data_IF_576080673057
#
_entry.id   IF_576080673057
#
_cell.length_a   1.000
_cell.length_b   1.000
_cell.length_c   1.000
_cell.angle_alpha   90.00
_cell.angle_beta   90.00
_cell.angle_gamma   90.00
#
_symmetry.space_group_name_H-M   'P 1'
#
loop_
_entity.id
_entity.type
_entity.pdbx_description
1 polymer ?
#
# COMPACT_ATOMS: atom_id res chain seq x y z
N UNK A 1 15.14 -31.22 -40.99
CA UNK A 1 16.67 -30.64 -40.96
C UNK A 1 17.14 -31.81 -41.81
N UNK A 2 18.05 -31.81 -42.82
CA UNK A 2 19.25 -32.26 -43.18
C UNK A 2 20.19 -33.20 -41.83
N UNK A 3 21.04 -34.29 -42.19
CA UNK A 3 22.04 -34.02 -40.94
C UNK A 3 22.82 -33.59 -40.57
N UNK A 4 23.00 -33.15 -41.65
CA UNK A 4 24.08 -31.94 -41.79
C UNK A 4 23.74 -30.48 -41.21
N UNK A 5 22.70 -30.06 -41.15
CA UNK A 5 22.18 -28.94 -40.39
C UNK A 5 22.14 -28.92 -39.29
N UNK A 6 21.85 -30.42 -38.25
CA UNK A 6 21.89 -30.67 -37.49
C UNK A 6 23.04 -30.50 -36.32
N UNK A 7 24.05 -31.11 -37.38
CA UNK A 7 25.49 -31.29 -36.93
C UNK A 7 26.02 -29.77 -37.29
N UNK A 8 25.81 -28.77 -37.86
CA UNK A 8 26.23 -27.38 -37.56
C UNK A 8 26.01 -26.59 -36.99
N UNK A 9 24.55 -26.72 -36.20
CA UNK A 9 24.01 -26.50 -35.39
C UNK A 9 24.31 -26.77 -33.95
N UNK A 10 24.49 -28.24 -34.12
CA UNK A 10 25.03 -27.87 -32.22
C UNK A 10 26.50 -27.87 -32.42
N UNK A 11 27.32 -28.56 -33.54
CA UNK A 11 28.95 -27.47 -33.72
C UNK A 11 28.61 -25.89 -32.98
N UNK A 12 27.84 -24.73 -33.71
CA UNK A 12 27.84 -23.58 -33.19
C UNK A 12 27.25 -23.27 -31.97
N UNK A 13 26.20 -24.40 -31.40
CA UNK A 13 26.19 -24.30 -29.73
C UNK A 13 27.04 -24.63 -28.83
N UNK A 14 27.88 -25.42 -29.21
CA UNK A 14 29.07 -25.86 -28.37
C UNK A 14 30.36 -24.73 -28.37
N UNK A 15 30.52 -24.29 -29.28
CA UNK A 15 31.35 -23.17 -29.69
C UNK A 15 31.09 -21.94 -29.02
N UNK A 16 29.66 -21.28 -29.10
CA UNK A 16 29.58 -19.91 -28.61
C UNK A 16 29.54 -19.76 -26.86
N UNK A 17 28.97 -21.50 -26.49
CA UNK A 17 28.82 -21.43 -25.15
C UNK A 17 29.37 -21.05 -23.94
N UNK A 18 30.74 -21.83 -24.48
CA UNK A 18 31.87 -21.80 -23.77
C UNK A 18 32.48 -20.38 -23.97
N UNK A 19 32.73 -19.55 -25.14
CA UNK A 19 33.38 -18.16 -25.06
C UNK A 19 32.25 -17.49 -24.36
N UNK A 20 30.70 -17.86 -24.34
CA UNK A 20 29.58 -16.80 -23.65
C UNK A 20 30.05 -16.92 -22.27
N UNK A 21 30.10 -18.28 -22.25
CA UNK A 21 30.63 -18.32 -20.49
C UNK A 21 31.52 -17.68 -19.83
N UNK A 22 32.72 -17.72 -20.50
CA UNK A 22 33.98 -17.07 -20.36
C UNK A 22 33.97 -15.34 -20.46
N UNK A 23 32.69 -14.72 -20.54
CA UNK A 23 32.30 -13.50 -20.96
C UNK A 23 33.32 -12.87 -22.33
N UNK A 24 33.44 -14.12 -23.28
CA UNK A 24 34.66 -13.72 -24.52
C UNK A 24 33.23 -13.30 -25.35
N UNK A 25 32.84 -12.65 -25.37
CA UNK A 25 31.26 -11.91 -26.22
C UNK A 25 31.72 -12.42 -28.35
N UNK A 26 32.59 -10.88 -28.53
CA UNK A 26 33.07 -11.22 -29.18
C UNK A 26 33.50 -12.82 -30.12
N UNK A 27 34.25 -13.43 -29.67
CA UNK A 27 34.53 -14.68 -30.61
C UNK A 27 33.17 -15.74 -30.66
N UNK A 28 32.39 -15.31 -29.40
CA UNK A 28 31.05 -15.76 -29.10
C UNK A 28 29.96 -15.73 -29.92
N UNK A 29 29.78 -14.46 -30.81
CA UNK A 29 28.84 -13.50 -31.78
C UNK A 29 28.67 -14.34 -33.12
N UNK A 30 29.76 -14.99 -33.83
CA UNK A 30 29.14 -15.15 -35.29
C UNK A 30 29.06 -16.76 -34.94
N UNK A 31 29.52 -17.43 -33.79
CA UNK A 31 28.74 -18.57 -33.72
C UNK A 31 27.31 -19.05 -33.23
N UNK A 32 26.83 -18.18 -32.25
CA UNK A 32 25.79 -17.57 -31.69
C UNK A 32 25.20 -17.46 -33.12
N UNK A 33 25.16 -16.07 -33.42
CA UNK A 33 24.20 -15.65 -34.91
C UNK A 33 24.01 -16.51 -35.71
N UNK A 34 24.74 -17.47 -36.35
CA UNK A 34 24.14 -18.80 -36.91
C UNK A 34 23.46 -20.11 -36.38
N UNK A 35 23.69 -20.17 -35.38
CA UNK A 35 23.26 -21.40 -34.02
C UNK A 35 21.17 -20.25 -34.11
N UNK A 36 21.49 -18.99 -33.47
CA UNK A 36 20.25 -18.05 -33.60
C UNK A 36 19.73 -18.18 -35.13
N UNK A 37 20.12 -18.30 -36.15
CA UNK A 37 19.17 -18.12 -37.35
C UNK A 37 18.99 -18.95 -38.12
N UNK A 38 19.66 -20.11 -37.92
CA UNK A 38 19.82 -21.26 -38.27
C UNK A 38 18.84 -22.34 -38.05
N UNK A 39 19.23 -22.19 -36.79
CA UNK A 39 18.00 -23.64 -35.68
C UNK A 39 17.62 -22.81 -34.26
N UNK A 40 17.00 -21.73 -34.30
CA UNK A 40 16.21 -21.04 -33.34
C UNK A 40 15.55 -21.78 -32.49
N UNK A 41 14.90 -23.07 -32.59
CA UNK A 41 14.29 -23.97 -31.88
C UNK A 41 15.24 -24.83 -31.22
N UNK A 42 16.30 -24.85 -31.28
CA UNK A 42 17.62 -26.50 -30.98
C UNK A 42 18.08 -25.83 -29.36
N UNK A 43 18.25 -25.14 -28.90
CA UNK A 43 18.20 -25.18 -27.37
C UNK A 43 18.27 -23.76 -26.60
N UNK A 44 18.06 -23.61 -25.57
CA UNK A 44 17.66 -22.68 -24.39
C UNK A 44 18.60 -21.50 -24.34
N UNK A 45 20.06 -22.22 -24.83
CA UNK A 45 21.29 -21.57 -24.45
C UNK A 45 21.57 -20.25 -25.32
N UNK A 46 20.89 -20.37 -26.78
CA UNK A 46 21.12 -19.24 -27.69
C UNK A 46 20.50 -18.30 -27.64
N UNK A 47 18.99 -18.39 -26.52
CA UNK A 47 18.55 -17.25 -25.94
C UNK A 47 18.70 -16.78 -24.70
N UNK A 48 19.85 -17.56 -23.53
CA UNK A 48 20.26 -17.19 -22.81
C UNK A 48 21.96 -16.53 -22.63
N UNK A 49 22.55 -16.81 -23.44
CA UNK A 49 23.61 -16.49 -24.04
C UNK A 49 23.70 -15.52 -24.44
N UNK A 50 22.21 -15.09 -25.70
CA UNK A 50 22.17 -14.12 -26.71
C UNK A 50 21.83 -12.58 -26.30
N UNK A 51 21.09 -12.68 -25.22
CA UNK A 51 20.85 -11.20 -24.93
C UNK A 51 22.27 -10.68 -24.21
N UNK A 52 22.88 -11.80 -23.94
CA UNK A 52 24.44 -10.94 -23.19
C UNK A 52 25.46 -10.18 -24.02
N UNK A 53 25.31 -11.58 -24.99
CA UNK A 53 26.24 -11.59 -26.72
C UNK A 53 25.16 -10.07 -27.18
N UNK A 54 24.30 -10.20 -27.32
CA UNK A 54 23.60 -8.77 -27.83
C UNK A 54 23.82 -7.31 -26.93
N UNK A 55 23.73 -7.78 -25.80
CA UNK A 55 24.09 -6.32 -24.64
C UNK A 55 25.43 -6.16 -24.94
N UNK A 56 26.28 -6.64 -25.11
CA UNK A 56 27.64 -6.48 -25.32
C UNK A 56 28.08 -5.82 -26.58
N UNK A 57 27.46 -6.21 -27.73
CA UNK A 57 27.58 -5.55 -28.82
C UNK A 57 26.65 -4.34 -29.25
N UNK A 58 26.04 -4.05 -28.40
CA UNK A 58 25.48 -2.69 -27.95
C UNK A 58 25.84 -1.99 -27.75
N UNK A 59 26.69 -2.09 -26.25
CA UNK A 59 27.60 -1.30 -25.71
C UNK A 59 28.91 -1.15 -26.40
N UNK A 60 29.50 -1.70 -27.19
CA UNK A 60 30.13 -1.49 -27.51
C UNK A 60 30.63 -1.12 -29.00
N UNK A 61 29.00 -0.58 -30.03
CA UNK A 61 28.27 0.33 -30.47
C UNK A 61 28.49 2.00 -30.87
N UNK A 62 29.53 2.23 -31.08
CA UNK A 62 29.50 3.78 -31.50
C UNK A 62 28.63 4.98 -32.28
N UNK A 63 28.23 4.23 -33.65
CA UNK A 63 27.37 4.95 -34.15
C UNK A 63 26.18 4.43 -33.59
N UNK A 64 25.59 5.86 -33.33
CA UNK A 64 23.78 5.30 -32.49
C UNK A 64 22.49 5.40 -33.39
N UNK A 65 23.27 5.01 -35.01
CA UNK A 65 22.16 4.85 -35.88
C UNK A 65 21.96 3.08 -35.79
N UNK A 66 23.30 2.61 -36.03
CA UNK A 66 23.55 1.28 -35.69
C UNK A 66 23.29 0.42 -34.48
N UNK A 67 23.58 1.40 -33.66
CA UNK A 67 23.08 1.10 -32.01
C UNK A 67 21.71 0.72 -31.86
N UNK A 68 20.79 1.57 -32.51
CA UNK A 68 19.37 1.71 -32.68
C UNK A 68 19.14 0.42 -33.41
N UNK A 69 19.41 -0.01 -34.23
CA UNK A 69 18.61 -1.36 -34.90
C UNK A 69 19.45 -2.39 -34.44
N UNK A 70 20.66 -2.44 -33.40
CA UNK A 70 20.91 -3.76 -32.58
C UNK A 70 20.20 -3.95 -31.48
N UNK A 71 19.55 -2.63 -30.92
CA UNK A 71 18.48 -2.95 -29.99
C UNK A 71 17.05 -3.36 -30.40
N UNK A 72 17.18 -3.19 -31.89
CA UNK A 72 15.74 -3.46 -32.25
C UNK A 72 15.63 -5.13 -32.82
N UNK A 73 16.94 -5.28 -32.86
CA UNK A 73 17.36 -7.03 -33.72
C UNK A 73 17.33 -7.36 -31.97
N UNK A 74 18.30 -6.99 -30.75
CA UNK A 74 17.50 -7.59 -29.45
C UNK A 74 15.78 -8.28 -28.99
N UNK A 75 15.52 -6.99 -29.20
CA UNK A 75 13.55 -7.03 -29.05
C UNK A 75 13.17 -8.39 -29.92
N UNK A 76 13.95 -8.34 -31.06
CA UNK A 76 13.07 -9.32 -31.91
C UNK A 76 14.03 -11.10 -31.56
N UNK A 77 15.40 -11.18 -31.11
CA UNK A 77 15.80 -12.26 -30.42
C UNK A 77 14.75 -12.64 -29.23
N UNK A 78 14.09 -11.89 -28.22
CA UNK A 78 13.24 -11.97 -27.08
C UNK A 78 11.96 -12.44 -27.85
N UNK A 79 11.40 -12.08 -28.99
CA UNK A 79 9.97 -12.69 -29.85
C UNK A 79 10.37 -14.08 -30.18
N UNK A 80 11.64 -14.32 -30.97
CA UNK A 80 11.91 -15.52 -31.29
C UNK A 80 11.83 -16.77 -30.04
N UNK A 81 12.34 -16.12 -29.35
CA UNK A 81 12.53 -16.71 -27.84
C UNK A 81 10.86 -17.31 -27.03
N UNK A 82 10.33 -16.46 -27.74
CA UNK A 82 8.72 -16.80 -27.26
C UNK A 82 8.01 -17.70 -27.84
N UNK A 83 8.44 -17.50 -29.42
CA UNK A 83 7.88 -18.45 -30.47
C UNK A 83 8.21 -19.83 -29.94
N UNK A 84 9.89 -20.53 -29.86
CA UNK A 84 9.97 -21.55 -29.58
C UNK A 84 10.40 -21.84 -28.39
N UNK A 85 10.47 -21.07 -26.82
CA UNK A 85 10.05 -21.54 -25.73
C UNK A 85 9.10 -20.76 -25.14
N UNK A 86 8.20 -20.39 -25.44
CA UNK A 86 7.22 -18.68 -24.94
C UNK A 86 6.49 -20.65 -23.74
N UNK A 87 6.23 -21.71 -23.73
CA UNK A 87 5.68 -22.13 -22.94
C UNK A 87 5.99 -23.17 -22.03
N UNK A 88 8.03 -22.68 -21.53
CA UNK A 88 8.62 -23.33 -20.29
C UNK A 88 7.82 -22.96 -19.39
N UNK A 89 7.81 -23.94 -18.32
CA UNK A 89 6.91 -23.60 -17.24
C UNK A 89 7.72 -23.04 -16.59
N UNK A 90 8.89 -22.20 -16.33
CA UNK A 90 9.69 -21.40 -15.69
C UNK A 90 9.76 -20.21 -15.99
N UNK A 91 10.11 -20.43 -16.90
CA UNK A 91 10.75 -18.64 -17.61
C UNK A 91 9.99 -18.86 -19.53
N UNK A 92 8.54 -18.73 -18.84
CA UNK A 92 7.78 -18.72 -20.15
C UNK A 92 7.57 -17.43 -20.82
N UNK A 93 6.34 -17.25 -21.13
CA UNK A 93 5.84 -16.11 -22.22
C UNK A 93 6.27 -14.77 -21.66
N UNK A 94 5.18 -14.87 -20.16
CA UNK A 94 5.17 -13.67 -19.49
C UNK A 94 6.40 -13.40 -18.71
N UNK A 95 7.71 -14.23 -18.42
CA UNK A 95 9.10 -13.57 -18.07
C UNK A 95 9.79 -13.59 -18.92
N UNK A 96 9.50 -13.82 -20.05
CA UNK A 96 10.53 -13.79 -21.44
C UNK A 96 10.11 -11.88 -21.75
N UNK A 97 8.62 -11.93 -21.73
CA UNK A 97 8.11 -10.69 -22.18
C UNK A 97 8.07 -9.16 -21.46
N UNK A 98 8.75 -9.82 -19.95
CA UNK A 98 9.05 -8.97 -18.60
C UNK A 98 10.64 -8.30 -18.74
N UNK A 99 11.19 -9.56 -19.50
CA UNK A 99 12.73 -9.11 -19.62
C UNK A 99 13.22 -8.25 -20.95
N UNK A 100 12.21 -8.50 -21.74
CA UNK A 100 12.08 -7.57 -23.20
C UNK A 100 11.72 -6.31 -22.97
N UNK A 101 10.99 -6.34 -21.87
CA UNK A 101 10.26 -4.64 -21.36
C UNK A 101 11.22 -4.07 -21.11
N UNK A 102 11.88 -4.70 -19.74
CA UNK A 102 12.99 -4.39 -18.95
C UNK A 102 14.42 -3.84 -19.75
N UNK A 103 14.81 -4.47 -20.77
CA UNK A 103 15.71 -3.86 -21.84
C UNK A 103 15.57 -2.98 -22.62
N UNK A 104 14.31 -2.94 -23.05
CA UNK A 104 14.08 -1.68 -24.05
C UNK A 104 13.98 -0.78 -23.12
N UNK A 105 13.83 -0.91 -21.87
CA UNK A 105 13.70 0.24 -21.14
C UNK A 105 15.01 1.11 -20.81
N UNK A 106 15.49 0.01 -20.26
CA UNK A 106 17.58 0.30 -20.19
C UNK A 106 18.21 0.84 -21.14
N UNK A 107 18.02 0.25 -22.60
CA UNK A 107 18.94 0.49 -23.84
C UNK A 107 18.58 1.52 -24.33
N UNK A 108 16.88 2.21 -24.66
CA UNK A 108 16.31 3.19 -24.55
C UNK A 108 16.27 4.17 -23.98
N UNK A 109 16.60 4.12 -23.30
CA UNK A 109 16.31 5.05 -21.88
C UNK A 109 15.35 6.48 -21.73
N UNK A 110 15.58 7.32 -21.84
CA UNK A 110 14.34 8.37 -22.27
C UNK A 110 13.84 9.02 -23.20
N UNK A 111 14.31 7.57 -24.44
CA UNK A 111 13.37 7.10 -25.89
C UNK A 111 12.52 5.99 -25.36
N UNK A 112 12.71 5.53 -24.74
CA UNK A 112 12.12 4.23 -24.69
C UNK A 112 9.79 5.12 -24.61
N UNK A 113 9.47 4.40 -25.55
CA UNK A 113 8.11 4.70 -25.57
C UNK A 113 7.36 3.74 -24.83
N UNK A 114 6.66 4.55 -23.80
CA UNK A 114 6.17 3.47 -23.37
C UNK A 114 4.80 2.82 -23.62
N UNK A 115 4.05 3.32 -24.21
CA UNK A 115 3.22 2.89 -25.12
C UNK A 115 3.41 1.43 -25.90
N UNK A 116 4.61 1.33 -26.21
CA UNK A 116 5.37 -0.09 -26.87
C UNK A 116 5.23 -1.62 -25.69
N UNK A 117 5.97 -0.79 -24.40
CA UNK A 117 5.88 -1.73 -24.15
C UNK A 117 5.30 -2.07 -22.70
N UNK A 118 4.23 -0.88 -22.43
CA UNK A 118 2.91 -1.15 -22.25
C UNK A 118 1.57 -1.93 -22.57
N UNK A 119 2.01 -1.97 -23.95
CA UNK A 119 1.50 -2.85 -25.31
C UNK A 119 1.75 -4.39 -24.71
N UNK A 120 3.01 -4.81 -24.92
CA UNK A 120 3.69 -6.24 -24.56
C UNK A 120 3.20 -6.94 -23.28
N UNK A 121 3.23 -5.47 -22.19
CA UNK A 121 3.13 -6.48 -20.81
C UNK A 121 1.65 -6.48 -20.76
N UNK A 122 1.00 -5.81 -21.60
CA UNK A 122 -0.64 -5.60 -21.03
C UNK A 122 -1.49 -6.79 -21.73
N UNK A 123 -0.83 -7.26 -22.92
CA UNK A 123 -1.06 -8.64 -23.38
C UNK A 123 -0.60 -10.12 -22.38
N UNK A 124 0.22 -10.21 -21.99
CA UNK A 124 0.88 -10.85 -21.00
C UNK A 124 -0.04 -10.79 -19.87
N UNK A 125 -0.32 -9.97 -19.02
CA UNK A 125 -0.86 -9.70 -18.28
C UNK A 125 -2.45 -10.37 -18.48
N UNK A 126 -3.13 -9.81 -19.49
CA UNK A 126 -4.46 -10.11 -19.56
C UNK A 126 -4.26 -11.58 -19.78
N UNK A 127 -3.16 -12.72 -20.68
CA UNK A 127 -3.16 -13.54 -20.61
C UNK A 127 -3.16 -15.02 -19.06
N UNK A 128 -2.50 -14.49 -18.41
CA UNK A 128 -1.49 -14.86 -17.22
C UNK A 128 -2.57 -14.70 -15.85
N UNK A 129 -2.86 -13.28 -15.97
CA UNK A 129 -3.78 -13.14 -14.86
C UNK A 129 -2.85 -12.79 -13.33
N UNK A 130 -3.38 -13.28 -12.56
CA UNK A 130 -3.09 -13.31 -11.25
C UNK A 130 -1.47 -14.22 -11.38
N UNK A 131 -1.26 -15.09 -12.10
CA UNK A 131 0.27 -15.77 -12.13
C UNK A 131 1.09 -15.36 -13.33
N UNK A 132 0.80 -13.73 -13.99
CA UNK A 132 1.48 -13.04 -14.27
C UNK A 132 3.20 -12.78 -13.78
N UNK A 133 3.98 -12.39 -14.48
CA UNK A 133 5.31 -12.07 -13.74
C UNK A 133 6.00 -11.05 -13.00
N UNK A 134 5.54 -10.87 -11.75
CA UNK A 134 5.37 -9.53 -10.33
C UNK A 134 6.76 -8.35 -11.75
N UNK A 135 7.55 -8.71 -12.26
CA UNK A 135 8.46 -7.80 -12.56
C UNK A 135 8.07 -7.04 -13.97
N UNK A 136 7.32 -7.96 -14.72
CA UNK A 136 6.08 -7.26 -15.92
C UNK A 136 5.22 -6.80 -15.17
N UNK A 137 4.32 -6.83 -14.03
CA UNK A 137 3.51 -5.95 -13.88
C UNK A 137 3.52 -4.89 -13.11
N UNK A 138 5.13 -4.76 -12.58
CA UNK A 138 5.58 -3.55 -12.15
C UNK A 138 6.30 -2.47 -13.36
N UNK A 139 6.68 -2.92 -14.27
CA UNK A 139 6.71 -2.17 -15.98
C UNK A 139 5.58 -1.60 -16.40
N UNK A 140 4.50 -2.84 -16.37
CA UNK A 140 3.01 -2.16 -17.03
C UNK A 140 2.80 -0.99 -16.24
N UNK A 141 2.65 -1.14 -15.21
CA UNK A 141 2.12 0.03 -13.97
C UNK A 141 3.40 1.42 -14.19
N UNK A 142 4.35 1.45 -14.75
CA UNK A 142 4.88 2.46 -15.23
C UNK A 142 4.87 3.05 -16.34
N UNK A 143 5.19 2.00 -17.47
CA UNK A 143 4.47 2.72 -18.36
C UNK A 143 2.89 3.52 -18.72
N UNK A 144 2.04 2.75 -17.54
CA UNK A 144 0.99 3.48 -17.60
C UNK A 144 0.85 4.78 -16.76
N UNK A 145 2.20 5.05 -15.70
CA UNK A 145 2.04 6.47 -15.44
C UNK A 145 2.56 6.97 -16.19
N UNK A 146 3.82 6.73 -16.78
CA UNK A 146 4.43 7.75 -17.81
C UNK A 146 2.90 8.09 -18.90
N UNK A 147 2.27 7.17 -19.55
CA UNK A 147 1.14 7.63 -19.99
C UNK A 147 0.44 9.11 -19.40
N UNK A 148 0.11 8.92 -18.84
CA UNK A 148 -0.31 9.63 -17.42
C UNK A 148 -0.05 11.07 -17.51
N UNK A 149 1.00 10.83 -17.44
CA UNK A 149 1.61 11.76 -17.34
C UNK A 149 1.88 12.83 -18.44
N UNK A 150 1.52 12.10 -19.33
CA UNK A 150 1.96 12.48 -21.55
C UNK A 150 0.67 13.37 -21.41
N UNK A 151 -0.40 12.21 -21.08
CA UNK A 151 -2.07 12.47 -21.36
C UNK A 151 -2.71 12.74 -19.97
N UNK A 152 -3.23 13.61 -19.79
CA UNK A 152 -4.12 13.52 -18.41
C UNK A 152 -5.60 13.09 -18.45
N UNK A 153 -6.06 12.24 -20.06
CA UNK A 153 -7.22 11.95 -19.88
C UNK A 153 -6.86 10.41 -19.95
N UNK A 154 -5.79 10.33 -19.79
CA UNK A 154 -5.16 8.72 -19.48
C UNK A 154 -5.87 8.06 -18.25
N UNK A 155 -5.90 8.77 -17.39
CA UNK A 155 -6.18 9.04 -15.72
C UNK A 155 -7.35 7.82 -15.56
N UNK A 156 -8.44 7.61 -16.22
CA UNK A 156 -9.18 6.32 -15.54
C UNK A 156 -8.96 5.16 -15.98
N UNK A 157 -8.16 5.25 -17.25
CA UNK A 157 -7.29 3.51 -17.62
C UNK A 157 -5.75 3.30 -16.62
N UNK A 158 -5.39 4.48 -15.49
CA UNK A 158 -4.28 4.67 -15.16
C UNK A 158 -4.94 3.89 -14.05
N UNK A 159 -5.70 4.39 -13.36
CA UNK A 159 -6.73 3.90 -12.01
C UNK A 159 -6.97 2.27 -12.46
N UNK A 160 -7.71 2.13 -13.75
CA UNK A 160 -8.05 0.48 -13.67
C UNK A 160 -6.65 -0.65 -13.57
N UNK A 161 -5.52 0.11 -14.39
CA UNK A 161 -4.19 -0.52 -13.88
C UNK A 161 -4.26 -0.72 -13.12
N UNK A 162 -4.11 0.60 -12.18
CA UNK A 162 -3.83 -0.01 -10.77
C UNK A 162 -4.28 -0.92 -9.95
N UNK A 163 -5.59 -0.95 -10.12
CA UNK A 163 -6.40 -2.14 -9.26
C UNK A 163 -5.91 -2.98 -9.89
N UNK A 164 -5.77 -3.35 -11.09
CA UNK A 164 -5.71 -4.82 -11.48
C UNK A 164 -4.33 -5.16 -11.02
N UNK A 165 -3.03 -4.36 -11.67
CA UNK A 165 -1.47 -4.63 -10.80
C UNK A 165 -1.33 -4.53 -9.41
N UNK A 166 -2.14 -3.69 -8.73
CA UNK A 166 -1.91 -3.99 -7.01
C UNK A 166 -2.77 -5.45 -6.68
N UNK A 167 -4.31 -5.72 -7.35
CA UNK A 167 -4.81 -7.01 -6.96
C UNK A 167 -3.54 -8.22 -7.09
N UNK A 168 -3.13 -8.31 -8.88
CA UNK A 168 -1.97 -9.26 -9.23
C UNK A 168 -1.05 -9.57 -7.84
N UNK A 169 -0.23 -8.36 -7.81
CA UNK A 169 0.30 -8.56 -6.48
C UNK A 169 0.44 -8.81 -5.02
N UNK A 170 -1.09 -8.42 -4.95
CA UNK A 170 -1.50 -8.78 -3.24
C UNK A 170 -1.73 -10.22 -3.18
N UNK A 171 -2.27 -10.94 -3.87
CA UNK A 171 -2.92 -12.10 -4.30
C UNK A 171 -1.37 -12.85 -4.12
N UNK A 172 -0.31 -12.22 -5.25
CA UNK A 172 1.05 -13.43 -5.02
C UNK A 172 1.88 -13.17 -3.93
N UNK A 173 1.57 -12.03 -3.41
CA UNK A 173 2.43 -11.72 -1.50
C UNK A 173 1.36 -12.64 -0.57
N UNK A 174 0.46 -12.80 -0.82
CA UNK A 174 -0.66 -13.53 0.23
C UNK A 174 0.37 -15.20 0.17
N UNK A 175 0.45 -15.48 -1.16
CA UNK A 175 0.45 -17.15 -1.72
C UNK A 175 2.10 -17.07 -1.17
N UNK A 176 2.87 -16.38 -1.61
CA UNK A 176 4.28 -15.68 -0.65
C UNK A 176 4.10 -16.32 1.00
N UNK A 177 3.37 -15.56 1.56
CA UNK A 177 3.19 -15.48 3.18
C UNK A 177 2.99 -16.91 3.65
N UNK A 178 1.98 -17.54 2.50
CA UNK A 178 1.17 -18.72 3.26
C UNK A 178 2.51 -19.69 3.33
N UNK A 179 3.01 -19.98 1.86
CA UNK A 179 4.40 -20.63 1.88
C UNK A 179 5.72 -20.29 2.58
N UNK A 180 5.52 -18.96 3.65
CA UNK A 180 6.62 -18.64 4.24
C UNK A 180 8.25 -18.76 3.26
N UNK A 181 7.93 -18.02 1.86
CA UNK A 181 8.94 -17.83 0.60
C UNK A 181 9.38 -16.61 1.29
N UNK A 182 10.87 -16.26 1.93
CA UNK A 182 11.22 -15.02 2.46
C UNK A 182 11.28 -14.30 0.75
N UNK A 183 12.42 -15.21 0.14
CA UNK A 183 12.90 -14.24 -1.19
C UNK A 183 11.79 -13.35 -1.73
N UNK A 184 10.74 -14.31 -2.11
CA UNK A 184 9.59 -14.11 -3.06
C UNK A 184 8.90 -12.45 -2.30
N UNK A 185 8.68 -12.67 -0.75
CA UNK A 185 8.00 -12.28 -0.11
C UNK A 185 8.59 -10.82 -0.16
N UNK A 186 10.01 -10.49 0.01
CA UNK A 186 10.69 -9.46 -0.69
C UNK A 186 10.65 -8.90 -1.85
N UNK A 187 10.71 -9.85 -2.78
CA UNK A 187 10.58 -9.08 -4.00
C UNK A 187 9.42 -8.54 -4.32
N UNK A 188 8.49 -9.31 -4.00
CA UNK A 188 6.68 -8.78 -4.29
C UNK A 188 6.48 -7.50 -3.34
N UNK A 189 7.25 -7.56 -2.17
CA UNK A 189 7.02 -6.17 -1.54
C UNK A 189 7.69 -4.99 -1.89
N UNK A 190 9.29 -4.96 -3.20
CA UNK A 190 9.56 -4.47 -3.30
C UNK A 190 8.89 -3.56 -4.80
N UNK A 191 8.17 -4.88 -5.14
CA UNK A 191 7.44 -4.11 -6.24
C UNK A 191 6.10 -3.59 -5.48
N UNK A 192 5.35 -4.10 -4.88
CA UNK A 192 4.13 -3.23 -4.36
C UNK A 192 4.48 -1.84 -3.95
N UNK A 193 5.54 -2.24 -3.16
CA UNK A 193 6.16 -0.54 -2.71
C UNK A 193 6.11 0.80 -3.98
N UNK A 194 6.69 -0.11 -4.61
CA UNK A 194 7.17 0.88 -6.43
C UNK A 194 5.81 0.94 -7.04
N UNK A 195 4.53 0.45 -7.19
CA UNK A 195 3.44 0.29 -7.49
C UNK A 195 2.56 1.51 -6.57
N UNK A 196 2.48 1.27 -5.05
CA UNK A 196 2.27 1.79 -4.58
C UNK A 196 2.35 3.54 -4.54
N UNK A 197 3.77 3.70 -4.37
CA UNK A 197 4.07 4.89 -4.12
C UNK A 197 4.33 5.45 -5.70
N UNK A 198 4.40 4.80 -6.51
CA UNK A 198 4.14 5.93 -8.16
C UNK A 198 2.28 6.35 -8.38
N UNK A 199 1.77 5.00 -7.64
CA UNK A 199 0.04 6.05 -7.50
C UNK A 199 -0.26 7.17 -6.99
N UNK A 200 0.33 6.82 -5.39
CA UNK A 200 0.23 7.93 -4.24
C UNK A 200 0.83 9.02 -4.59
N UNK A 201 2.14 9.53 -5.99
CA UNK A 201 2.81 10.17 -6.24
C UNK A 201 2.19 11.10 -7.25
N UNK A 202 1.33 10.26 -8.34
CA UNK A 202 0.20 10.56 -9.91
C UNK A 202 -0.38 11.74 -9.84
N UNK A 203 -0.68 12.09 -8.55
CA UNK A 203 -2.58 12.68 -8.28
C UNK A 203 -3.46 12.34 -8.56
N UNK A 204 -3.71 11.39 -9.31
CA UNK A 204 -4.63 10.67 -10.05
C UNK A 204 -5.93 10.17 -8.87
N UNK A 205 -5.33 10.18 -7.45
CA UNK A 205 -5.85 9.37 -6.03
C UNK A 205 -6.78 10.50 -5.54
N UNK A 206 -6.72 12.20 -6.19
CA UNK A 206 -7.64 13.07 -5.70
C UNK A 206 -9.00 12.78 -5.63
N UNK A 207 -9.71 13.08 -4.14
CA UNK A 207 -10.96 12.03 -3.70
C UNK A 207 -12.54 13.01 -4.74
N UNK A 208 -12.04 13.92 -5.35
CA UNK A 208 -12.96 14.83 -5.85
C UNK A 208 -13.21 14.34 -7.16
N UNK A 209 -12.46 13.90 -8.05
CA UNK A 209 -12.03 13.50 -9.17
C UNK A 209 -12.46 11.73 -9.06
N UNK A 210 -12.29 11.12 -7.95
CA UNK A 210 -12.81 9.93 -7.73
C UNK A 210 -13.85 9.76 -7.84
N UNK A 211 -14.78 11.03 -7.12
CA UNK A 211 -16.22 10.62 -6.96
C UNK A 211 -16.53 11.03 -8.19
N UNK A 212 -16.53 11.71 -8.79
CA UNK A 212 -16.70 11.77 -10.55
C UNK A 212 -17.01 10.71 -11.05
N UNK A 213 -15.79 10.00 -10.96
CA UNK A 213 -15.45 8.88 -11.58
C UNK A 213 -16.45 7.54 -11.51
N UNK A 214 -16.72 7.42 -9.84
CA UNK A 214 -17.60 6.47 -9.40
C UNK A 214 -19.05 6.44 -9.30
N UNK A 215 -19.00 7.86 -8.76
CA UNK A 215 -20.49 8.02 -9.05
C UNK A 215 -21.79 7.22 -10.07
N UNK A 216 -21.20 7.03 -11.28
CA UNK A 216 -21.83 6.67 -12.13
C UNK A 216 -21.92 5.00 -12.16
N UNK A 217 -20.69 4.72 -11.67
CA UNK A 217 -19.96 3.32 -11.86
C UNK A 217 -20.81 2.52 -10.36
N UNK A 218 -20.74 2.70 -9.37
CA UNK A 218 -21.47 2.76 -8.33
C UNK A 218 -23.10 2.18 -8.49
N UNK A 219 -23.62 3.05 -9.05
CA UNK A 219 -24.87 2.91 -9.86
C UNK A 219 -25.16 1.83 -10.61
N UNK A 220 -24.41 1.50 -11.39
CA UNK A 220 -24.44 0.57 -12.39
C UNK A 220 -24.06 -0.99 -11.37
N UNK A 221 -23.08 -1.01 -10.60
CA UNK A 221 -22.98 -2.16 -9.73
C UNK A 221 -23.52 -2.36 -8.81
N UNK A 222 -24.62 -1.62 -8.67
CA UNK A 222 -25.78 -1.80 -6.88
C UNK A 222 -26.00 -3.42 -6.83
N UNK A 223 -26.40 -4.24 -7.82
CA UNK A 223 -26.35 -5.51 -7.26
C UNK A 223 -25.21 -6.41 -7.98
N UNK A 224 -23.66 -5.93 -7.94
CA UNK A 224 -22.41 -6.58 -8.24
C UNK A 224 -21.59 -6.59 -7.01
N UNK A 225 -21.62 -7.74 -6.21
CA UNK A 225 -21.11 -7.68 -4.76
C UNK A 225 -19.40 -7.21 -5.10
N UNK A 226 -18.52 -7.87 -6.63
CA UNK A 226 -17.19 -8.21 -6.51
C UNK A 226 -17.48 -6.78 -6.99
N UNK A 227 -17.82 -6.13 -7.86
CA UNK A 227 -17.46 -4.68 -7.78
C UNK A 227 -17.54 -3.60 -7.08
N UNK A 228 -18.93 -3.66 -6.60
CA UNK A 228 -18.75 -2.92 -5.17
C UNK A 228 -17.46 -3.12 -4.13
N UNK A 229 -17.27 -4.69 -3.98
CA UNK A 229 -15.83 -4.80 -2.91
C UNK A 229 -14.77 -3.54 -3.37
N UNK A 230 -14.48 -3.95 -4.79
CA UNK A 230 -13.07 -3.63 -5.36
C UNK A 230 -13.53 -1.70 -5.41
N UNK A 231 -14.46 -1.20 -5.77
CA UNK A 231 -14.91 -0.35 -5.40
C UNK A 231 -14.51 0.70 -3.95
N UNK A 232 -15.11 -0.21 -3.21
CA UNK A 232 -14.94 0.05 -1.20
C UNK A 232 -13.55 0.21 -1.18
N UNK A 233 -13.08 -1.03 -1.26
CA UNK A 233 -11.34 -1.33 -1.27
C UNK A 233 -10.33 -0.25 -1.38
N UNK A 234 -10.97 0.32 -3.24
CA UNK A 234 -9.87 0.86 -3.67
C UNK A 234 -10.02 2.60 -3.12
N UNK A 235 -11.04 2.79 -2.70
CA UNK A 235 -11.02 4.09 -1.95
C UNK A 235 -10.81 4.53 -0.46
N UNK A 236 -10.97 3.09 0.16
CA UNK A 236 -10.29 3.00 1.50
C UNK A 236 -8.41 2.75 1.25
N UNK A 237 -8.40 2.39 0.50
CA UNK A 237 -6.94 2.69 0.14
C UNK A 237 -6.02 3.64 0.04
N UNK A 238 -6.94 4.57 -1.21
CA UNK A 238 -6.30 5.60 -1.49
C UNK A 238 -6.97 7.31 -0.28
N UNK A 239 -7.72 6.46 0.56
CA UNK A 239 -7.86 7.24 1.64
C UNK A 239 -9.21 8.46 1.34
N UNK A 240 -10.04 7.78 0.35
CA UNK A 240 -10.91 8.84 -0.16
C UNK A 240 -12.79 8.27 0.63
N UNK A 241 -12.80 8.15 2.32
CA UNK A 241 -14.09 7.20 2.53
C UNK A 241 -14.65 8.58 2.84
N UNK A 242 -14.53 9.48 2.40
CA UNK A 242 -15.28 10.50 3.08
C UNK A 242 -16.25 11.25 1.62
N UNK A 243 -15.89 10.60 0.83
CA UNK A 243 -17.20 10.64 -0.53
C UNK A 243 -18.22 10.21 -0.88
N UNK A 244 -19.40 10.60 -1.46
CA UNK A 244 -20.44 9.97 -1.42
C UNK A 244 -20.41 8.62 -2.68
N UNK A 245 -19.58 8.56 -3.24
CA UNK A 245 -19.37 7.38 -3.55
C UNK A 245 -19.02 5.79 -2.82
N UNK A 246 -18.45 6.16 -2.04
CA UNK A 246 -17.66 5.44 -0.72
C UNK A 246 -18.83 4.98 -0.29
N UNK A 247 -19.70 6.10 0.24
CA UNK A 247 -21.15 5.18 0.83
C UNK A 247 -21.91 4.82 0.46
N UNK A 248 -22.02 5.21 -0.71
CA UNK A 248 -23.02 4.37 -1.32
C UNK A 248 -22.71 2.89 -2.17
N UNK A 249 -21.39 2.24 -2.31
CA UNK A 249 -20.92 1.93 -2.61
C UNK A 249 -21.13 1.16 -1.16
N UNK A 250 -20.28 1.54 -0.23
CA UNK A 250 -20.46 0.32 0.99
C UNK A 250 -21.73 0.09 1.41
N UNK A 251 -22.66 1.01 1.08
CA UNK A 251 -24.65 0.90 1.45
C UNK A 251 -25.18 -0.73 0.32
N UNK A 252 -24.74 -0.13 -0.82
CA UNK A 252 -25.30 -1.65 -1.36
C UNK A 252 -23.96 -3.28 -1.24
N UNK A 253 -23.11 -2.36 -1.11
CA UNK A 253 -22.24 -4.17 -0.63
C UNK A 253 -22.97 -4.73 0.54
N UNK A 254 -23.05 -3.77 1.42
CA UNK A 254 -23.63 -4.00 2.67
C UNK A 254 -24.89 -4.85 2.85
N UNK A 255 -25.84 -4.77 1.88
CA UNK A 255 -27.24 -5.15 1.50
C UNK A 255 -27.16 -6.32 1.49
N UNK A 256 -25.92 -6.86 0.02
CA UNK A 256 -25.69 -7.79 -0.52
C UNK A 256 -25.04 -9.09 0.59
N UNK A 257 -23.88 -8.56 1.17
CA UNK A 257 -23.46 -8.82 1.98
C UNK A 257 -22.51 -8.07 3.64
N UNK A 258 -22.93 -8.35 4.64
CA UNK A 258 -22.14 -7.32 5.32
C UNK A 258 -20.75 -8.26 5.52
N UNK A 259 -20.07 -6.66 5.57
CA UNK A 259 -18.65 -6.71 5.77
C UNK A 259 -18.07 -5.90 6.69
N UNK A 260 -17.08 -5.88 7.53
CA UNK A 260 -16.69 -4.71 7.93
C UNK A 260 -16.32 -3.59 7.19
N UNK A 261 -15.80 -3.23 6.06
CA UNK A 261 -15.54 -2.01 5.10
C UNK A 261 -17.06 -1.92 4.67
N UNK A 262 -18.24 -2.13 4.61
CA UNK A 262 -19.28 -2.17 4.27
C UNK A 262 -19.91 -1.39 5.31
N UNK A 263 -19.71 -1.83 6.31
CA UNK A 263 -20.18 -1.24 7.67
C UNK A 263 -19.60 -0.28 8.28
N UNK A 264 -18.27 -0.14 8.22
CA UNK A 264 -17.67 1.19 8.15
C UNK A 264 -17.92 2.31 7.05
N UNK A 265 -18.49 2.19 5.76
CA UNK A 265 -19.15 3.07 4.84
C UNK A 265 -20.32 3.89 5.60
N UNK A 266 -20.85 2.59 5.80
CA UNK A 266 -22.40 3.25 6.60
C UNK A 266 -22.27 3.99 7.81
N UNK A 267 -21.36 3.47 8.28
CA UNK A 267 -21.19 4.15 9.57
C UNK A 267 -20.58 5.62 9.51
N UNK A 268 -19.61 6.00 8.70
CA UNK A 268 -18.64 7.30 7.98
C UNK A 268 -20.18 8.08 7.49
N UNK A 269 -20.77 7.81 6.77
CA UNK A 269 -22.10 8.31 6.29
C UNK A 269 -23.04 8.65 7.61
N UNK A 270 -23.07 8.09 8.29
CA UNK A 270 -24.37 8.25 9.67
C UNK A 270 -23.49 9.39 10.24
N UNK A 271 -22.37 9.40 10.33
CA UNK A 271 -21.18 10.49 10.87
C UNK A 271 -21.33 11.93 9.88
N UNK A 272 -21.59 11.34 9.10
CA UNK A 272 -22.14 12.84 7.97
C UNK A 272 -23.71 13.46 7.85
N UNK A 273 -24.35 12.50 8.18
CA UNK A 273 -25.57 12.56 8.55
C UNK A 273 -25.96 13.07 10.30
N UNK A 274 -24.63 13.37 11.02
CA UNK A 274 -25.14 13.59 12.37
C UNK A 274 -25.98 12.54 13.89
N UNK A 275 -26.04 11.58 12.59
CA UNK A 275 -26.92 10.22 13.27
C UNK A 275 -25.53 9.61 14.10
N UNK A 276 -25.51 10.03 15.21
CA UNK A 276 -23.98 9.09 16.13
C UNK A 276 -24.58 8.22 16.47
N UNK A 277 -25.74 7.81 17.11
CA UNK A 277 -26.19 6.44 17.22
C UNK A 277 -26.03 5.68 16.45
N UNK A 278 -26.19 5.34 15.39
CA UNK A 278 -26.21 4.82 13.94
C UNK A 278 -24.72 4.45 13.68
N UNK A 279 -24.15 5.44 13.60
CA UNK A 279 -22.68 5.89 13.43
C UNK A 279 -22.17 4.82 14.66
N UNK A 280 -22.64 4.67 15.58
CA UNK A 280 -21.57 4.43 16.23
C UNK A 280 -22.16 2.54 16.47
N UNK A 281 -23.48 2.21 16.05
CA UNK A 281 -23.75 0.97 15.96
C UNK A 281 -23.13 0.36 14.79
N UNK A 282 -22.80 1.22 13.63
CA UNK A 282 -22.30 0.49 12.60
C UNK A 282 -20.79 0.47 13.03
N UNK A 283 -20.04 1.26 13.34
CA UNK A 283 -18.55 1.22 13.93
C UNK A 283 -18.60 0.17 15.00
N UNK A 284 -19.29 -0.38 16.17
CA UNK A 284 -19.25 -1.31 16.44
C UNK A 284 -19.17 -2.94 15.66
N UNK A 285 -20.18 -2.83 14.19
CA UNK A 285 -20.26 -4.20 13.64
C UNK A 285 -18.77 -4.11 12.72
N UNK A 286 -18.24 -3.08 12.55
CA UNK A 286 -17.57 -3.10 11.64
C UNK A 286 -15.83 -3.79 12.52
N UNK A 287 -15.71 -3.06 13.89
CA UNK A 287 -15.14 -3.37 14.39
C UNK A 287 -14.42 -4.90 15.12
N UNK A 288 -16.28 -5.38 15.13
CA UNK A 288 -16.29 -6.32 15.35
C UNK A 288 -16.05 -7.87 14.40
N UNK A 289 -16.36 -7.27 12.81
CA UNK A 289 -15.49 -8.00 11.99
C UNK A 289 -14.18 -7.92 11.61
N UNK A 290 -13.77 -6.80 11.58
CA UNK A 290 -12.64 -6.52 11.45
C UNK A 290 -11.44 -7.46 11.94
N UNK A 291 -10.33 -7.58 11.21
CA UNK A 291 -9.13 -8.83 11.51
C UNK A 291 -7.99 -8.26 11.71
N UNK A 292 -8.04 -7.30 10.77
CA UNK A 292 -6.72 -5.92 11.27
C UNK A 292 -6.82 -5.39 12.34
N UNK A 293 -6.11 -5.55 13.42
CA UNK A 293 -6.11 -4.78 14.99
C UNK A 293 -5.68 -3.66 14.95
N UNK A 294 -5.07 -2.69 13.76
CA UNK A 294 -5.05 -1.28 13.31
C UNK A 294 -6.35 -0.64 12.84
N UNK A 295 -7.09 -1.03 11.96
CA UNK A 295 -8.28 -0.58 11.78
C UNK A 295 -9.70 -1.12 12.51
N UNK A 296 -9.51 -2.35 13.57
CA UNK A 296 -10.13 -2.15 14.67
C UNK A 296 -9.72 -1.41 15.45
N UNK A 297 -8.91 -1.38 15.85
CA UNK A 297 -8.38 -0.16 17.08
C UNK A 297 -9.06 1.14 16.51
N UNK A 298 -8.74 1.57 14.92
CA UNK A 298 -9.44 3.13 14.42
C UNK A 298 -10.64 3.09 14.66
N UNK A 299 -11.99 1.85 14.44
CA UNK A 299 -13.44 1.73 15.16
C UNK A 299 -13.11 1.87 16.14
N UNK A 300 -12.87 1.51 17.42
CA UNK A 300 -12.98 1.58 18.66
C UNK A 300 -12.98 3.41 18.98
N UNK A 301 -11.79 3.90 18.30
CA UNK A 301 -11.51 4.82 18.05
C UNK A 301 -12.34 6.31 18.13
N UNK A 302 -13.16 5.98 16.60
CA UNK A 302 -13.75 6.80 16.44
C UNK A 302 -14.81 6.72 17.49
N UNK A 303 -15.55 5.80 17.60
CA UNK A 303 -16.46 5.48 18.73
C UNK A 303 -16.35 5.94 19.71
N UNK A 304 -15.21 6.34 20.44
CA UNK A 304 -14.77 6.93 21.89
C UNK A 304 -14.50 8.90 21.16
N UNK A 305 -14.56 9.20 19.84
CA UNK A 305 -14.51 10.33 19.76
C UNK A 305 -16.21 10.58 19.82
N UNK A 306 -17.44 10.00 18.87
CA UNK A 306 -18.36 10.30 19.08
C UNK A 306 -19.17 10.70 20.31
N UNK A 307 -19.01 9.67 21.37
CA UNK A 307 -19.21 9.29 22.51
C UNK A 307 -18.51 11.06 23.86
N UNK A 308 -17.49 11.44 22.88
CA UNK A 308 -17.06 12.53 23.10
C UNK A 308 -17.51 13.75 23.44
N UNK A 309 -18.23 14.03 22.03
CA UNK A 309 -18.77 14.98 21.11
C UNK A 309 -19.86 15.08 22.05
N UNK A 310 -20.85 13.64 22.61
CA UNK A 310 -22.47 13.61 23.06
C UNK A 310 -21.76 13.94 24.85
N UNK A 311 -20.74 14.48 25.33
CA UNK A 311 -20.52 14.66 25.94
C UNK A 311 -20.26 13.39 27.36
N UNK A 312 -20.36 12.20 26.82
CA UNK A 312 -20.33 10.73 27.88
C UNK A 312 -18.88 10.16 27.66
N UNK A 313 -18.71 10.84 28.79
CA UNK A 313 -16.83 10.74 29.10
C UNK A 313 -16.53 9.64 29.40
N UNK A 314 -17.50 9.17 30.37
CA UNK A 314 -16.71 7.19 30.85
C UNK A 314 -17.17 6.43 29.94
N UNK A 315 -18.20 6.32 28.80
CA UNK A 315 -18.60 5.48 27.71
C UNK A 315 -17.13 5.74 26.83
N UNK A 316 -16.84 6.86 26.51
CA UNK A 316 -15.67 6.85 25.79
C UNK A 316 -14.54 6.95 25.98
N UNK A 317 -14.19 6.73 27.12
CA UNK A 317 -13.05 6.00 27.75
C UNK A 317 -12.95 4.90 27.24
N UNK A 318 -13.80 3.66 27.72
CA UNK A 318 -13.80 2.14 27.38
C UNK A 318 -13.79 2.23 26.31
N UNK A 319 -13.95 3.07 25.20
CA UNK A 319 -13.90 2.58 23.79
C UNK A 319 -12.26 2.72 23.35
N UNK A 320 -11.94 4.10 24.34
CA UNK A 320 -10.67 4.44 24.01
C UNK A 320 -9.54 3.41 24.41
N UNK A 321 -10.08 2.54 25.58
CA UNK A 321 -9.18 1.66 25.89
C UNK A 321 -9.37 0.53 25.51
N UNK A 322 -10.44 0.15 25.12
CA UNK A 322 -10.67 -1.28 23.53
C UNK A 322 -9.43 -0.94 22.68
N UNK A 323 -9.84 0.57 21.70
CA UNK A 323 -8.43 0.57 20.50
C UNK A 323 -7.50 0.62 21.59
N UNK A 324 -6.79 0.64 22.55
CA UNK A 324 -5.38 0.87 23.08
C UNK A 324 -4.94 -0.68 23.39
N UNK A 325 -5.88 -1.78 24.07
CA UNK A 325 -5.94 -3.09 23.99
C UNK A 325 -6.13 -3.93 22.75
N UNK A 326 -6.29 -3.21 21.76
CA UNK A 326 -6.33 -3.68 20.46
C UNK A 326 -5.24 -3.45 19.93
N UNK A 327 -4.88 -2.75 19.89
CA UNK A 327 -3.53 -1.52 19.42
C UNK A 327 -3.04 -0.45 20.56
N UNK A 328 -1.39 -1.21 21.27
CA UNK A 328 -0.95 -0.48 22.45
C UNK A 328 0.01 0.62 21.74
N UNK A 329 0.05 0.81 20.00
CA UNK A 329 1.05 1.79 20.10
C UNK A 329 0.33 2.83 19.20
N UNK A 330 -0.91 2.87 19.03
CA UNK A 330 -2.06 3.71 19.11
C UNK A 330 -2.00 5.06 20.21
N UNK A 331 -1.59 6.09 19.63
CA UNK A 331 -1.25 7.18 20.40
C UNK A 331 -2.62 8.42 20.63
N UNK A 332 -3.51 8.21 19.30
CA UNK A 332 -4.85 8.79 19.53
C UNK A 332 -5.63 8.69 21.03
N UNK A 333 -5.82 7.71 21.00
CA UNK A 333 -7.05 7.14 22.48
C UNK A 333 -6.50 7.75 23.77
N UNK A 334 -4.67 7.85 23.97
CA UNK A 334 -4.45 8.28 24.68
C UNK A 334 -4.49 9.67 24.64
N UNK A 335 -4.29 10.64 23.84
CA UNK A 335 -4.78 11.94 23.45
C UNK A 335 -6.17 12.39 24.03
N UNK A 336 -6.92 11.41 23.89
CA UNK A 336 -8.64 11.65 23.81
C UNK A 336 -9.00 11.46 25.18
N UNK A 337 -8.46 10.35 26.17
CA UNK A 337 -8.48 10.68 27.08
C UNK A 337 -8.18 11.23 27.90
N UNK A 338 -6.78 11.92 28.33
CA UNK A 338 -6.13 13.11 28.31
C UNK A 338 -7.08 14.47 28.44
N UNK A 339 -7.71 14.54 27.40
CA UNK A 339 -8.75 15.58 26.99
C UNK A 339 -9.57 15.59 27.75
N UNK A 340 -10.24 14.54 27.65
CA UNK A 340 -11.75 14.16 28.97
C UNK A 340 -11.33 14.57 30.14
N UNK A 341 -10.32 13.86 30.36
CA UNK A 341 -9.83 14.36 31.89
C UNK A 341 -9.71 15.25 32.23
N UNK A 342 -8.84 16.09 31.34
CA UNK A 342 -8.81 17.54 31.30
C UNK A 342 -10.37 18.56 31.19
N UNK A 343 -10.80 18.47 30.66
CA UNK A 343 -12.11 18.90 30.24
C UNK A 343 -13.57 18.90 31.51
N UNK A 344 -12.85 17.40 32.36
CA UNK A 344 -13.92 17.44 33.30
C UNK A 344 -13.11 17.75 34.83
N UNK A 345 -12.25 18.32 34.65
CA UNK A 345 -11.52 18.76 36.16
C UNK A 345 -12.19 20.03 36.90
N UNK A 346 -12.94 20.62 36.27
CA UNK A 346 -14.07 21.93 36.87
C UNK A 346 -15.28 20.66 37.39
N UNK A 347 -15.53 20.00 36.50
CA UNK A 347 -16.95 19.18 36.95
C UNK A 347 -17.07 18.48 38.06
N UNK A 348 -15.53 17.77 38.22
CA UNK A 348 -15.29 16.86 39.31
C UNK A 348 -15.35 17.39 40.55
N UNK A 349 -14.86 18.59 40.53
CA UNK A 349 -14.09 19.71 41.73
C UNK A 349 -14.41 20.79 41.27
N UNK A 350 -15.97 21.41 41.37
CA UNK A 350 -16.42 22.64 41.30
C UNK A 350 -16.30 23.37 42.42
N UNK A 351 -16.26 23.12 43.73
CA UNK A 351 -15.83 23.95 44.48
C UNK A 351 -14.45 23.85 45.59
N UNK A 352 -13.90 23.16 44.64
CA UNK A 352 -12.04 23.27 44.78
C UNK A 352 -11.06 23.59 43.61
N UNK A 353 -10.84 24.49 43.49
CA UNK A 353 -9.86 24.94 42.68
C UNK A 353 -8.62 23.56 42.59
N UNK A 354 -8.08 23.82 43.63
CA UNK A 354 -6.95 23.01 43.81
C UNK A 354 -7.04 21.51 43.25
N UNK A 355 -8.31 21.29 43.62
CA UNK A 355 -8.35 19.47 42.93
C UNK A 355 -8.69 19.30 41.99
N UNK A 356 -9.12 20.61 41.55
CA UNK A 356 -9.00 20.44 39.67
C UNK A 356 -8.27 20.89 39.09
N UNK A 357 -7.14 21.48 39.58
CA UNK A 357 -5.86 21.55 39.51
C UNK A 357 -4.95 20.19 39.06
N UNK A 358 -5.40 19.40 40.31
CA UNK A 358 -4.98 18.03 40.62
C UNK A 358 -5.29 17.02 39.34
N UNK A 359 -5.93 17.19 38.62
CA UNK A 359 -6.76 16.20 37.64
C UNK A 359 -5.65 16.12 36.87
N UNK A 360 -4.97 17.73 35.94
CA UNK A 360 -4.37 17.78 35.09
C UNK A 360 -2.91 16.90 35.09
N UNK A 361 -2.47 16.47 36.67
CA UNK A 361 -1.41 15.06 36.64
C UNK A 361 -2.01 13.69 35.75
N UNK A 362 -3.42 13.11 35.67
CA UNK A 362 -3.90 12.05 35.14
C UNK A 362 -3.87 12.74 33.43
N UNK A 363 -3.96 13.90 33.32
CA UNK A 363 -4.21 13.99 31.48
C UNK A 363 -2.95 14.17 31.03
N UNK A 364 -2.20 14.86 31.90
CA UNK A 364 -0.31 14.98 31.46
C UNK A 364 0.03 13.25 31.23
N UNK A 365 -0.23 12.64 32.43
CA UNK A 365 0.07 11.27 31.95
C UNK A 365 -0.36 10.12 30.91
N UNK A 366 -1.54 10.96 30.01
CA UNK A 366 -2.25 9.89 29.40
C UNK A 366 -1.43 10.77 28.02
N UNK A 367 -0.80 12.09 27.70
CA UNK A 367 -0.31 12.95 27.06
C UNK A 367 1.19 12.26 27.06
N UNK A 368 1.98 12.29 27.95
CA UNK A 368 3.14 11.29 28.10
C UNK A 368 3.21 10.08 27.53
N UNK A 369 2.34 9.15 27.56
CA UNK A 369 2.30 7.92 27.22
C UNK A 369 1.88 7.68 25.76
N UNK A 370 1.00 8.71 24.92
CA UNK A 370 0.99 9.21 24.00
C UNK A 370 1.94 9.13 23.22
N UNK A 371 2.67 10.29 23.71
CA UNK A 371 4.19 10.29 23.23
C UNK A 371 5.49 9.43 22.94
N UNK A 372 5.08 8.49 24.10
CA UNK A 372 6.39 7.33 24.19
C UNK A 372 6.16 6.19 23.19
N UNK A 373 4.46 6.03 22.81
CA UNK A 373 4.08 4.24 22.56
C UNK A 373 3.89 5.25 20.56
N UNK A 374 3.78 6.46 20.14
CA UNK A 374 3.31 6.87 19.17
C UNK A 374 3.78 8.30 18.27
N UNK A 375 5.14 7.55 17.52
CA UNK A 375 5.61 8.73 16.91
C UNK A 375 5.00 9.91 16.24
N UNK A 376 4.07 9.78 16.21
CA UNK A 376 2.86 9.79 14.36
C UNK A 376 2.67 11.75 15.22
N UNK A 377 2.28 11.37 16.37
CA UNK A 377 1.37 12.25 17.80
C UNK A 377 2.27 12.67 18.70
N UNK A 378 3.30 12.41 19.07
CA UNK A 378 4.09 12.54 19.38
C UNK A 378 4.54 14.06 19.97
N UNK A 379 4.72 15.11 18.83
CA UNK A 379 4.88 16.40 19.32
C UNK A 379 3.17 17.17 19.37
N UNK A 380 2.26 17.23 19.15
CA UNK A 380 1.14 17.23 19.34
C UNK A 380 0.63 16.96 21.23
N UNK A 381 1.06 15.71 21.77
CA UNK A 381 1.22 15.07 22.76
C UNK A 381 1.93 15.60 23.89
N UNK A 382 3.04 16.01 22.94
CA UNK A 382 4.24 17.14 23.93
C UNK A 382 4.01 18.57 23.98
N UNK A 383 2.91 18.85 23.48
CA UNK A 383 2.59 20.13 23.11
C UNK A 383 1.33 20.71 24.44
N UNK A 384 0.67 19.33 24.66
CA UNK A 384 -0.61 19.27 25.21
C UNK A 384 -0.32 18.89 26.57
N UNK A 385 0.83 18.04 27.08
CA UNK A 385 1.74 17.85 28.49
C UNK A 385 2.06 19.23 28.50
N UNK A 386 2.92 20.08 27.96
CA UNK A 386 3.21 20.99 28.37
C UNK A 386 2.11 22.02 29.09
N UNK A 387 1.36 22.52 28.11
CA UNK A 387 -0.08 22.82 28.05
C UNK A 387 -0.39 23.40 29.71
N UNK A 388 -0.61 21.93 30.02
CA UNK A 388 -0.90 21.39 31.18
C UNK A 388 -0.30 21.67 32.53
N UNK A 389 1.33 21.28 31.72
CA UNK A 389 2.19 21.49 33.34
C UNK A 389 1.81 22.83 33.62
N UNK A 390 1.58 24.29 33.28
CA UNK A 390 1.66 25.72 33.01
C UNK A 390 0.14 25.88 34.27
N UNK A 391 -0.19 24.73 33.85
CA UNK A 391 -1.93 24.80 35.08
C UNK A 391 -1.76 24.06 36.29
N UNK A 392 -0.50 23.40 36.44
CA UNK A 392 -0.94 22.36 37.87
C UNK A 392 -0.75 23.17 38.74
N UNK A 393 -1.14 22.67 40.29
CA UNK A 393 -0.99 22.92 41.51
C UNK A 393 0.28 23.79 41.74
N UNK A 394 0.30 24.87 42.24
CA UNK A 394 1.89 25.50 42.54
C UNK A 394 1.94 25.18 44.22
N UNK A 395 3.39 24.58 44.03
CA UNK A 395 4.32 24.09 45.51
C UNK A 395 3.90 24.44 47.07
N UNK A 396 2.86 25.80 46.77
CA UNK A 396 2.51 26.65 47.63
C UNK A 396 1.09 25.83 47.94
N UNK A 397 0.06 26.04 46.98
CA UNK A 397 -1.23 25.17 46.60
C UNK A 397 -1.14 23.96 47.39
N UNK A 398 -0.54 22.66 47.33
CA UNK A 398 -0.30 21.31 47.71
C UNK A 398 0.12 21.71 49.07
N UNK A 399 0.86 22.27 49.46
CA UNK A 399 1.79 22.79 50.90
C UNK A 399 0.37 23.12 51.62
N UNK A 400 -0.38 23.82 51.08
CA UNK A 400 -1.67 23.92 51.98
C UNK A 400 -3.40 23.72 51.90
N UNK A 401 -2.85 22.58 51.00
CA UNK A 401 -4.17 21.45 50.51
C UNK A 401 -4.54 20.60 51.33
N UNK A 402 -5.23 20.16 52.34
CA UNK A 402 -5.08 18.94 53.36
C UNK A 402 -4.78 17.96 52.83
N UNK A 403 -5.69 17.74 51.21
CA UNK A 403 -5.23 16.50 50.80
C UNK A 403 -4.36 16.22 50.25
N UNK A 404 -3.69 16.83 49.84
CA UNK A 404 -2.50 16.96 49.05
C UNK A 404 -0.74 16.82 49.64
N UNK A 405 -0.12 16.01 49.09
CA UNK A 405 1.33 16.26 49.44
C UNK A 405 2.23 15.17 48.46
N UNK A 406 3.30 16.48 47.93
CA UNK A 406 4.23 16.15 47.25
C UNK A 406 4.61 15.01 47.79
N UNK A 407 5.09 14.17 46.44
CA UNK A 407 5.40 12.68 46.33
C UNK A 407 4.55 11.77 46.86
N UNK A 408 3.18 12.15 47.27
CA UNK A 408 2.49 11.40 47.63
C UNK A 408 1.15 10.83 46.23
N UNK A 409 0.62 9.96 46.75
CA UNK A 409 -0.14 9.30 45.19
C UNK A 409 -1.71 10.15 46.28
N UNK A 410 -2.09 10.42 45.18
CA UNK A 410 -3.66 11.14 44.89
C UNK A 410 -4.62 10.28 43.99
N UNK A 411 -6.01 9.66 44.79
CA UNK A 411 -6.66 9.17 44.12
C UNK A 411 -7.96 10.44 43.63
N UNK A 412 -8.09 10.66 42.03
CA UNK A 412 -8.67 11.56 41.59
C UNK A 412 -10.51 11.25 41.45
N UNK A 413 -11.11 12.14 41.61
CA UNK A 413 -12.60 11.49 42.26
C UNK A 413 -13.59 11.27 40.86
N UNK A 414 -14.60 11.27 41.43
CA UNK A 414 -16.05 11.18 39.75
C UNK A 414 -15.23 9.79 38.89
N UNK A 415 -15.80 9.97 37.66
CA UNK A 415 -15.76 8.85 36.91
C UNK A 415 -14.26 8.55 36.56
N UNK A 416 -13.79 9.77 36.47
CA UNK A 416 -12.21 9.11 36.36
C UNK A 416 -11.17 8.17 37.46
N UNK A 417 -11.01 7.87 38.65
CA UNK A 417 -10.81 7.08 39.67
C UNK A 417 -9.30 6.84 39.23
N UNK A 418 -8.96 7.78 38.52
CA UNK A 418 -7.44 6.81 38.72
C UNK A 418 -6.34 7.94 39.54
N UNK A 419 -5.43 7.00 40.00
CA UNK A 419 -4.44 7.56 41.47
C UNK A 419 -2.98 8.50 40.47
N UNK A 420 -2.73 9.27 40.97
CA UNK A 420 -1.76 9.97 40.22
C UNK A 420 -0.57 10.54 41.57
N UNK A 421 0.51 10.69 41.21
CA UNK A 421 1.65 11.52 41.85
C UNK A 421 1.50 12.60 41.72
N UNK A 422 1.35 13.29 43.10
CA UNK A 422 2.17 14.79 42.84
C UNK A 422 3.15 15.00 42.84
N UNK A 423 3.60 15.80 41.91
CA UNK A 423 4.93 16.73 41.56
C UNK A 423 5.46 17.81 41.91
#
# INVERSE_FOLDING_TARGET
GSGEDSVRCITNISLFVPYAKAGNFKDAYEFWYQAYTECPGAHKDIYLYGVRIMDWKINTEKDPAKKAALIDDLMKVYDTRVKYFGNDRKYGKDWIIARKAADYIRLKGDNADPKVYYAWLGEVINEFGENSEAMGVSLYMMGSHRQLLADPNFKETYLEDYLKCSKIIATQLAAAQAANNEKEIKNLTTYKSAIDGGFAGSGAADCETLQNMYASKVEAAKDDLPALKEIVSLLRRVRCQEIDAFYTAAGYAYKLEPSADAALGIAKQAVKAKDYDKAIQYFEEAANMETDAVSKAEDYYLIGVLLFEQNNMSKARQYCQKAIETNPDYGAPYILIGNMYAKSAKSIYPNDAVLAKAVYYAAIDKFEKARQVDQNVAEDAGKLANTYRAHLPSTEEVFMHPDLEKGKAFKIGGWIGETVTIR
#
